data_IF_161307454497
#
_entry.id   IF_161307454497
#
_cell.length_a   1.000
_cell.length_b   1.000
_cell.length_c   1.000
_cell.angle_alpha   90.00
_cell.angle_beta   90.00
_cell.angle_gamma   90.00
#
_symmetry.space_group_name_H-M   'P 1'
#
loop_
_entity.id
_entity.type
_entity.pdbx_description
1 polymer ?
#
# COMPACT_ATOMS: atom_id res chain seq x y z
N UNK A 1 17.23 -2.23 -64.47
CA UNK A 1 16.55 -3.20 -64.91
C UNK A 1 15.23 -3.38 -63.93
N UNK A 2 14.21 -3.09 -63.76
CA UNK A 2 13.44 -3.78 -63.23
C UNK A 2 13.08 -5.04 -62.75
N UNK A 3 13.02 -5.65 -61.85
CA UNK A 3 13.10 -6.93 -61.34
C UNK A 3 11.31 -6.79 -61.14
N UNK A 4 10.48 -7.59 -61.55
CA UNK A 4 9.04 -7.51 -61.53
C UNK A 4 8.95 -8.95 -61.18
N UNK A 5 8.20 -9.11 -59.56
CA UNK A 5 8.29 -10.06 -59.17
C UNK A 5 6.43 -10.44 -58.59
N UNK A 6 6.15 -12.16 -58.52
CA UNK A 6 4.51 -12.29 -58.47
C UNK A 6 4.68 -12.73 -57.02
N UNK A 7 3.50 -12.32 -56.09
CA UNK A 7 3.17 -13.20 -54.76
C UNK A 7 2.24 -14.18 -55.22
N UNK A 8 3.06 -15.46 -54.73
CA UNK A 8 1.82 -16.19 -54.47
C UNK A 8 1.67 -17.06 -53.33
N UNK A 9 0.56 -17.50 -53.24
CA UNK A 9 -0.22 -18.17 -52.70
C UNK A 9 0.71 -19.75 -52.25
N UNK A 10 1.06 -20.30 -50.84
CA UNK A 10 2.05 -21.74 -51.20
C UNK A 10 1.03 -22.24 -49.46
N UNK A 11 -0.22 -23.42 -50.29
CA UNK A 11 -1.08 -23.93 -49.68
C UNK A 11 -0.74 -24.78 -48.42
N UNK A 12 1.09 -25.30 -48.79
CA UNK A 12 1.57 -26.22 -47.82
C UNK A 12 2.19 -25.94 -46.72
N UNK A 13 2.51 -24.71 -46.82
CA UNK A 13 2.74 -23.59 -45.58
C UNK A 13 2.35 -22.65 -44.87
N UNK A 14 1.18 -22.48 -45.36
CA UNK A 14 -0.01 -21.17 -45.36
C UNK A 14 0.50 -19.77 -45.62
N UNK A 15 1.17 -19.47 -46.06
CA UNK A 15 1.86 -18.45 -46.20
C UNK A 15 1.96 -17.68 -47.93
N UNK A 16 2.09 -16.91 -48.15
CA UNK A 16 2.20 -16.08 -49.36
C UNK A 16 4.04 -15.66 -49.66
N UNK A 17 4.30 -16.07 -50.49
CA UNK A 17 5.62 -16.32 -51.20
C UNK A 17 6.35 -15.26 -52.55
N UNK A 18 7.28 -14.76 -52.32
CA UNK A 18 7.38 -13.84 -53.56
C UNK A 18 8.14 -14.43 -54.48
N UNK A 19 8.32 -14.38 -55.60
CA UNK A 19 9.36 -15.35 -56.77
C UNK A 19 9.29 -14.26 -57.72
N UNK A 20 10.61 -14.34 -58.51
CA UNK A 20 10.50 -13.51 -59.83
C UNK A 20 10.49 -14.48 -60.86
N UNK A 21 9.48 -13.86 -62.18
CA UNK A 21 9.36 -14.26 -62.97
C UNK A 21 10.16 -15.50 -64.05
N UNK A 22 11.36 -15.45 -63.46
CA UNK A 22 12.08 -16.13 -64.46
C UNK A 22 12.62 -17.52 -63.49
N UNK A 23 11.97 -17.65 -62.46
CA UNK A 23 12.51 -19.12 -61.75
C UNK A 23 12.10 -20.27 -62.50
N UNK A 24 12.53 -21.03 -62.78
CA UNK A 24 12.86 -22.47 -63.79
C UNK A 24 12.55 -23.15 -62.77
N UNK A 25 11.04 -23.53 -63.12
CA UNK A 25 10.14 -24.94 -62.09
C UNK A 25 10.96 -26.22 -62.33
N UNK A 26 11.15 -26.39 -61.29
CA UNK A 26 11.58 -28.22 -61.02
C UNK A 26 10.76 -29.11 -60.55
N UNK A 27 9.83 -29.87 -61.88
CA UNK A 27 9.10 -31.09 -61.90
C UNK A 27 9.55 -32.07 -60.73
N UNK A 28 8.00 -32.71 -60.22
CA UNK A 28 8.29 -33.87 -59.87
C UNK A 28 8.52 -35.15 -60.40
N UNK A 29 9.43 -35.95 -60.08
CA UNK A 29 9.94 -37.41 -60.70
C UNK A 29 8.40 -38.19 -60.22
N UNK A 30 7.82 -38.97 -60.79
CA UNK A 30 6.89 -40.27 -60.74
C UNK A 30 7.54 -41.17 -60.82
N UNK A 31 7.13 -42.06 -60.31
CA UNK A 31 7.71 -44.05 -60.81
C UNK A 31 7.26 -45.03 -60.37
N UNK A 32 5.67 -45.52 -61.35
CA UNK A 32 4.84 -46.79 -60.54
C UNK A 32 5.76 -48.04 -60.81
N UNK A 33 5.40 -48.95 -59.16
CA UNK A 33 4.96 -50.38 -59.78
C UNK A 33 5.42 -50.62 -61.04
N UNK A 34 6.74 -51.98 -60.69
CA UNK A 34 6.11 -53.35 -61.32
C UNK A 34 6.21 -54.49 -60.40
N UNK A 35 5.29 -55.16 -60.74
CA UNK A 35 4.98 -56.44 -59.37
C UNK A 35 5.66 -57.93 -60.59
N UNK A 36 6.31 -58.31 -59.32
CA UNK A 36 6.80 -59.70 -59.48
C UNK A 36 6.68 -60.47 -58.40
N UNK A 37 5.58 -61.44 -58.35
CA UNK A 37 5.36 -62.19 -57.22
C UNK A 37 6.04 -63.67 -57.56
N UNK A 38 7.09 -63.92 -56.80
CA UNK A 38 7.32 -65.27 -57.16
C UNK A 38 8.41 -65.76 -55.75
N UNK A 39 7.88 -66.47 -54.49
CA UNK A 39 8.19 -67.14 -53.86
C UNK A 39 9.00 -66.48 -52.44
N UNK A 40 8.88 -67.29 -51.75
CA UNK A 40 8.32 -67.95 -50.13
C UNK A 40 9.20 -68.28 -49.00
N UNK A 41 8.70 -67.96 -48.00
CA UNK A 41 9.51 -68.57 -46.61
C UNK A 41 10.59 -68.11 -45.96
N UNK A 42 11.02 -67.37 -45.34
CA UNK A 42 11.28 -67.47 -44.34
C UNK A 42 12.04 -65.98 -42.99
N UNK A 43 10.86 -66.09 -42.12
CA UNK A 43 11.40 -65.85 -40.79
C UNK A 43 11.98 -63.82 -40.91
N UNK A 44 10.89 -63.22 -40.76
CA UNK A 44 10.90 -61.94 -39.55
C UNK A 44 10.11 -60.82 -39.84
N UNK A 45 9.14 -60.74 -38.84
CA UNK A 45 7.66 -59.80 -39.15
C UNK A 45 7.81 -58.18 -39.03
N UNK A 46 7.29 -57.97 -39.66
CA UNK A 46 6.59 -56.32 -39.75
C UNK A 46 7.86 -55.21 -39.80
N UNK A 47 7.62 -54.61 -40.96
CA UNK A 47 7.76 -52.99 -41.22
C UNK A 47 6.79 -52.61 -40.11
N UNK A 48 6.99 -51.27 -38.74
CA UNK A 48 6.42 -50.48 -38.98
C UNK A 48 6.54 -49.47 -39.23
N UNK A 49 5.61 -48.59 -39.91
CA UNK A 49 5.30 -47.41 -40.72
C UNK A 49 6.79 -46.13 -39.16
N UNK A 50 6.64 -45.70 -40.47
CA UNK A 50 7.68 -43.86 -39.79
C UNK A 50 6.13 -43.69 -39.42
N UNK A 51 5.35 -43.70 -38.48
CA UNK A 51 4.68 -42.64 -37.61
C UNK A 51 5.63 -41.83 -36.86
N UNK A 52 5.57 -40.56 -36.81
CA UNK A 52 6.01 -39.15 -35.86
C UNK A 52 5.66 -39.91 -35.12
N UNK A 53 6.31 -40.50 -33.94
CA UNK A 53 5.80 -40.74 -32.89
C UNK A 53 5.56 -39.67 -31.88
N UNK A 54 5.21 -38.69 -31.88
CA UNK A 54 4.87 -37.91 -30.50
C UNK A 54 5.47 -38.90 -29.26
N UNK A 55 6.08 -38.82 -28.52
CA UNK A 55 6.59 -39.68 -27.10
C UNK A 55 5.53 -39.01 -26.53
N UNK A 56 4.60 -39.22 -26.36
CA UNK A 56 3.56 -39.09 -25.22
C UNK A 56 3.43 -40.22 -24.47
N UNK A 57 3.62 -41.18 -24.47
CA UNK A 57 3.58 -42.84 -23.96
C UNK A 57 5.03 -43.13 -23.10
N UNK A 58 6.06 -42.60 -23.01
CA UNK A 58 6.72 -42.72 -21.58
C UNK A 58 6.76 -42.26 -20.54
N UNK A 59 5.42 -41.96 -20.22
CA UNK A 59 5.95 -41.31 -18.34
C UNK A 59 6.12 -42.66 -18.04
N UNK A 60 7.22 -41.92 -16.99
CA UNK A 60 7.96 -42.50 -15.88
C UNK A 60 7.80 -42.14 -14.30
N UNK A 61 6.42 -41.03 -14.76
CA UNK A 61 6.17 -40.38 -13.13
C UNK A 61 5.66 -42.12 -12.73
N UNK A 62 5.83 -41.58 -11.38
CA UNK A 62 6.36 -42.58 -10.11
C UNK A 62 5.14 -42.29 -8.96
N UNK A 63 4.03 -43.53 -8.59
CA UNK A 63 3.59 -43.38 -7.12
C UNK A 63 4.56 -43.62 -6.38
N UNK A 64 4.37 -42.52 -5.13
CA UNK A 64 5.79 -43.11 -3.94
C UNK A 64 4.78 -43.48 -2.99
N UNK A 65 4.46 -44.81 -2.74
CA UNK A 65 3.94 -44.79 -1.56
C UNK A 65 4.84 -44.65 0.38
N UNK A 66 4.39 -43.69 1.20
CA UNK A 66 4.78 -43.49 2.21
C UNK A 66 5.16 -44.34 3.20
N UNK A 67 6.05 -44.60 4.25
CA UNK A 67 6.95 -45.27 4.80
C UNK A 67 6.02 -45.20 6.26
N UNK A 68 4.72 -46.11 6.60
CA UNK A 68 4.16 -45.96 7.96
C UNK A 68 2.21 -46.37 8.26
N UNK A 69 2.23 -46.72 7.02
CA UNK A 69 1.00 -47.04 7.04
C UNK A 69 0.00 -47.20 5.68
N UNK A 70 -0.18 -48.39 5.95
CA UNK A 70 -0.62 -49.84 4.51
C UNK A 70 -2.07 -48.91 3.44
N UNK A 71 -1.58 -49.77 2.37
CA UNK A 71 -2.15 -49.66 1.26
C UNK A 71 -1.97 -49.39 0.16
N UNK A 72 -1.40 -49.95 -0.67
CA UNK A 72 -0.78 -49.30 -2.34
C UNK A 72 -1.86 -49.24 -2.95
N UNK A 73 -2.45 -48.09 -3.37
CA UNK A 73 -3.63 -47.89 -4.07
C UNK A 73 -3.45 -47.06 -5.49
N UNK A 74 -3.90 -46.92 -6.90
CA UNK A 74 -3.45 -46.43 -7.48
C UNK A 74 -4.03 -45.02 -8.40
N UNK A 75 -4.57 -44.30 -7.07
CA UNK A 75 -5.25 -43.11 -7.37
C UNK A 75 -4.35 -41.72 -7.67
N UNK A 76 -3.22 -42.24 -7.78
CA UNK A 76 -2.14 -40.81 -7.86
C UNK A 76 -1.85 -40.34 -9.62
N UNK A 77 -1.71 -39.06 -10.06
CA UNK A 77 -1.48 -38.70 -12.06
C UNK A 77 -0.01 -38.32 -11.19
N UNK A 78 1.06 -38.85 -11.91
CA UNK A 78 2.30 -38.53 -11.99
C UNK A 78 2.76 -38.72 -13.68
N UNK A 79 3.01 -37.66 -14.04
CA UNK A 79 3.15 -36.80 -15.98
C UNK A 79 4.26 -36.76 -15.97
N UNK A 80 4.91 -37.23 -16.41
CA UNK A 80 6.76 -36.80 -16.72
C UNK A 80 8.08 -37.28 -16.37
N UNK A 81 9.39 -37.22 -16.77
CA UNK A 81 10.52 -37.75 -16.19
C UNK A 81 10.72 -37.64 -14.35
N UNK A 82 10.64 -38.36 -13.74
CA UNK A 82 11.14 -38.46 -12.49
C UNK A 82 10.08 -37.08 -12.17
N UNK A 83 8.21 -37.12 -12.13
CA UNK A 83 7.57 -36.92 -11.44
C UNK A 83 6.76 -38.17 -10.55
N UNK A 84 6.98 -37.78 -9.24
CA UNK A 84 6.52 -38.43 -8.12
C UNK A 84 4.99 -37.47 -7.46
N UNK A 85 4.11 -38.81 -7.27
CA UNK A 85 3.03 -37.89 -6.69
C UNK A 85 2.63 -39.33 -5.52
N UNK A 86 1.95 -38.38 -4.31
CA UNK A 86 1.80 -39.16 -3.54
C UNK A 86 0.58 -40.29 -3.43
N UNK A 87 0.63 -41.90 -3.08
CA UNK A 87 -0.03 -42.89 -3.18
C UNK A 87 -1.57 -43.00 -2.38
N UNK A 88 -1.96 -41.77 -1.15
CA UNK A 88 -2.52 -41.78 -0.37
C UNK A 88 -4.37 -42.51 -0.26
N UNK A 89 -4.46 -43.79 0.04
CA UNK A 89 -5.22 -44.93 -1.24
C UNK A 89 -6.38 -45.45 -0.50
N UNK A 90 -7.17 -44.00 0.92
CA UNK A 90 -7.73 -45.03 1.71
C UNK A 90 -8.82 -43.55 2.23
N UNK A 91 -9.35 -42.92 1.24
CA UNK A 91 -11.10 -42.33 1.38
C UNK A 91 -10.43 -40.99 1.15
N UNK A 92 -9.37 -40.70 1.06
CA UNK A 92 -8.84 -39.44 1.18
C UNK A 92 -7.94 -38.78 0.37
N UNK A 93 -8.79 -38.95 -0.79
CA UNK A 93 -8.49 -38.47 -2.19
C UNK A 93 -6.53 -38.53 -2.43
N UNK A 94 -6.46 -38.23 -4.50
CA UNK A 94 -5.35 -38.46 -5.02
C UNK A 94 -4.06 -36.96 -4.86
N UNK A 95 -2.88 -37.30 -5.05
CA UNK A 95 -1.75 -36.35 -5.59
C UNK A 95 -1.68 -36.21 -6.72
N UNK A 96 -1.63 -35.00 -7.40
CA UNK A 96 -0.68 -35.06 -8.95
C UNK A 96 0.15 -33.86 -9.19
N UNK A 97 1.22 -34.66 -9.91
CA UNK A 97 2.43 -34.22 -9.88
C UNK A 97 2.55 -34.41 -11.33
N UNK A 98 2.40 -32.91 -12.59
CA UNK A 98 3.22 -32.89 -13.54
C UNK A 98 4.40 -31.78 -14.30
N UNK A 99 5.13 -32.40 -15.06
CA UNK A 99 6.46 -32.28 -15.14
C UNK A 99 7.53 -32.31 -14.80
N UNK A 100 8.43 -32.64 -15.44
CA UNK A 100 10.06 -33.13 -14.90
C UNK A 100 10.64 -32.90 -13.72
N UNK A 101 11.06 -33.39 -12.63
CA UNK A 101 10.58 -33.71 -11.60
C UNK A 101 10.00 -33.21 -10.84
N UNK A 102 8.65 -32.92 -10.99
CA UNK A 102 7.55 -32.29 -10.08
C UNK A 102 7.02 -33.48 -9.13
N UNK A 103 7.15 -32.95 -7.39
CA UNK A 103 6.89 -33.41 -6.34
C UNK A 103 5.62 -32.84 -6.27
N UNK A 104 4.25 -33.91 -5.51
CA UNK A 104 2.90 -33.51 -5.05
C UNK A 104 2.67 -35.05 -4.06
N UNK A 105 3.93 -34.40 -2.31
CA UNK A 105 4.02 -35.42 -1.71
C UNK A 105 2.87 -35.07 -0.14
N UNK A 106 2.49 -34.10 -0.39
CA UNK A 106 1.49 -33.96 0.57
C UNK A 106 -0.29 -34.19 0.16
N UNK A 107 -0.92 -34.75 1.10
CA UNK A 107 -2.13 -35.58 0.99
C UNK A 107 -2.94 -34.44 0.11
N UNK A 108 -3.94 -34.87 -0.67
CA UNK A 108 -4.09 -34.10 -1.63
C UNK A 108 -3.55 -32.79 -2.34
N UNK A 109 -2.19 -33.40 -2.50
CA UNK A 109 -1.68 -31.79 -3.34
C UNK A 109 -1.12 -31.93 -4.54
N UNK A 110 -0.79 -30.89 -5.66
CA UNK A 110 -1.13 -31.07 -6.41
C UNK A 110 0.14 -29.92 -6.93
N UNK A 111 1.27 -30.76 -7.42
CA UNK A 111 2.53 -29.49 -7.97
C UNK A 111 2.81 -30.12 -9.59
N UNK A 112 2.54 -28.68 -10.48
CA UNK A 112 2.33 -28.66 -11.62
C UNK A 112 3.53 -27.77 -11.88
N UNK A 113 4.27 -28.15 -12.92
CA UNK A 113 5.58 -27.38 -13.43
C UNK A 113 6.96 -28.24 -13.34
N UNK A 114 8.17 -27.79 -13.60
CA UNK A 114 9.68 -28.35 -13.94
C UNK A 114 9.70 -28.19 -12.33
N UNK A 115 10.79 -29.22 -11.64
CA UNK A 115 10.82 -29.45 -10.34
C UNK A 115 9.34 -27.86 -9.76
N UNK A 116 8.52 -28.22 -9.35
CA UNK A 116 7.37 -27.70 -8.59
C UNK A 116 7.29 -29.10 -7.18
N UNK A 117 7.25 -28.70 -6.28
CA UNK A 117 7.10 -29.43 -4.81
C UNK A 117 6.34 -29.01 -4.07
N UNK A 118 5.03 -30.08 -3.98
CA UNK A 118 3.51 -29.38 -3.57
C UNK A 118 4.01 -30.61 -2.18
N UNK A 119 4.04 -30.03 -0.92
CA UNK A 119 4.76 -31.27 0.29
C UNK A 119 3.65 -30.99 1.26
N UNK A 120 3.24 -29.78 1.33
CA UNK A 120 2.02 -29.81 2.25
C UNK A 120 0.58 -30.27 2.39
N UNK A 121 0.02 -30.67 3.01
CA UNK A 121 -1.30 -31.32 2.82
C UNK A 121 -2.03 -30.35 2.23
N UNK A 122 -2.98 -31.09 1.19
CA UNK A 122 -3.93 -30.15 0.47
C UNK A 122 -3.42 -28.55 0.20
N UNK A 123 -2.13 -29.31 -0.40
CA UNK A 123 -1.10 -27.83 -0.98
C UNK A 123 -1.73 -27.48 -2.55
N UNK A 124 -1.32 -26.56 -3.06
CA UNK A 124 -0.93 -26.54 -4.71
C UNK A 124 0.49 -25.46 -5.17
N UNK A 125 1.60 -26.40 -6.08
CA UNK A 125 2.47 -25.17 -6.51
C UNK A 125 2.39 -25.55 -7.72
N UNK A 126 2.10 -24.66 -8.55
CA UNK A 126 2.26 -24.41 -9.95
C UNK A 126 3.32 -23.45 -10.77
N UNK A 127 4.12 -24.06 -11.12
CA UNK A 127 5.23 -22.99 -12.16
C UNK A 127 6.26 -23.91 -11.27
N UNK A 128 7.16 -23.75 -12.40
CA UNK A 128 8.53 -24.23 -12.68
C UNK A 128 9.17 -23.96 -11.14
N UNK A 129 9.54 -24.62 -10.30
CA UNK A 129 10.01 -24.70 -8.94
C UNK A 129 9.32 -23.56 -8.36
N UNK A 130 8.18 -23.98 -8.33
CA UNK A 130 6.96 -23.60 -7.54
C UNK A 130 7.49 -24.45 -6.29
N UNK A 131 7.22 -24.06 -5.10
CA UNK A 131 6.85 -24.70 -3.46
C UNK A 131 6.71 -24.64 -2.77
N UNK A 132 5.11 -25.32 -2.19
CA UNK A 132 4.26 -25.20 -1.13
C UNK A 132 4.65 -26.40 -0.43
N UNK A 133 5.03 -25.83 0.42
CA UNK A 133 5.43 -27.00 2.01
C UNK A 133 4.50 -26.71 3.14
N UNK A 134 3.91 -25.42 3.17
CA UNK A 134 2.81 -25.55 4.14
C UNK A 134 1.25 -26.36 4.16
N UNK A 135 0.40 -26.80 5.18
CA UNK A 135 -0.38 -27.29 4.45
C UNK A 135 -1.32 -26.27 4.20
N UNK A 136 -3.05 -26.71 3.38
CA UNK A 136 -3.24 -26.08 2.73
C UNK A 136 -3.06 -24.44 1.67
N UNK A 137 -1.28 -24.69 1.85
CA UNK A 137 -0.92 -23.35 0.91
C UNK A 137 -0.95 -23.66 -0.24
N UNK A 138 -0.78 -22.32 -0.80
CA UNK A 138 -1.26 -22.26 -2.40
C UNK A 138 0.26 -21.42 -2.62
N UNK A 139 1.23 -21.94 -3.97
CA UNK A 139 2.38 -21.28 -4.32
C UNK A 139 2.14 -21.34 -5.90
N UNK A 140 1.85 -19.85 -6.50
CA UNK A 140 1.57 -19.82 -7.93
C UNK A 140 2.58 -19.14 -8.58
N UNK A 141 3.31 -19.28 -9.51
CA UNK A 141 4.61 -18.46 -10.12
C UNK A 141 5.93 -19.07 -10.13
N UNK A 142 6.64 -19.09 -11.54
CA UNK A 142 7.62 -19.44 -11.19
C UNK A 142 8.95 -19.48 -10.08
N UNK A 143 9.38 -20.02 -9.08
CA UNK A 143 9.99 -19.98 -7.99
C UNK A 143 9.20 -19.15 -6.11
N UNK A 144 7.75 -19.18 -6.60
CA UNK A 144 6.50 -18.52 -5.73
C UNK A 144 7.46 -19.54 -4.55
N UNK A 145 6.86 -19.09 -3.20
CA UNK A 145 7.32 -20.18 -2.17
C UNK A 145 6.06 -19.91 -1.10
N UNK A 146 5.21 -20.94 -0.86
CA UNK A 146 4.60 -20.75 0.26
C UNK A 146 4.73 -22.00 1.09
N UNK A 147 5.32 -21.23 2.49
CA UNK A 147 5.84 -22.43 3.23
C UNK A 147 4.93 -22.17 4.71
N UNK A 148 4.06 -20.94 4.83
CA UNK A 148 3.40 -21.12 6.08
C UNK A 148 2.13 -22.01 5.74
N UNK A 149 1.98 -22.92 7.19
CA UNK A 149 0.25 -23.27 7.17
C UNK A 149 -1.02 -22.23 6.76
N UNK A 150 -1.46 -22.75 5.41
CA UNK A 150 -2.58 -21.69 5.27
C UNK A 150 -2.69 -20.33 4.13
N UNK A 151 -1.05 -19.97 3.62
CA UNK A 151 -0.31 -18.98 3.03
C UNK A 151 -0.58 -19.26 1.50
N UNK A 152 -0.42 -18.13 0.91
CA UNK A 152 -0.99 -18.01 -0.22
C UNK A 152 0.42 -17.14 -1.20
N UNK A 153 0.77 -17.45 -1.93
CA UNK A 153 2.15 -16.72 -2.60
C UNK A 153 2.07 -16.99 -4.33
N UNK A 154 1.48 -15.53 -4.66
CA UNK A 154 1.44 -15.69 -6.05
C UNK A 154 2.18 -14.33 -7.34
N UNK A 155 3.21 -14.94 -7.43
CA UNK A 155 3.50 -13.99 -8.28
C UNK A 155 5.44 -15.20 -8.79
N UNK A 156 5.76 -14.50 -9.74
CA UNK A 156 7.38 -15.25 -9.52
C UNK A 156 8.43 -14.32 -8.28
N UNK A 157 8.85 -15.50 -7.42
CA UNK A 157 9.23 -15.16 -6.51
C UNK A 157 8.63 -14.92 -5.21
N UNK A 158 7.27 -14.76 -5.35
CA UNK A 158 6.51 -13.91 -4.25
C UNK A 158 6.94 -15.28 -3.70
N UNK A 159 6.75 -15.07 -1.72
CA UNK A 159 7.14 -15.97 -0.59
C UNK A 159 6.42 -15.39 0.58
N UNK A 160 5.29 -16.16 0.68
CA UNK A 160 4.47 -16.09 1.96
C UNK A 160 5.06 -17.36 3.25
N UNK A 161 5.92 -17.17 3.77
CA UNK A 161 6.43 -17.67 5.16
C UNK A 161 5.71 -17.50 6.42
N UNK A 162 5.40 -16.60 6.49
CA UNK A 162 4.48 -16.65 7.97
C UNK A 162 2.97 -17.51 7.76
N UNK A 163 2.30 -18.06 8.67
CA UNK A 163 1.09 -19.08 8.96
C UNK A 163 0.10 -17.73 8.34
N UNK A 164 -0.88 -18.31 7.76
CA UNK A 164 -2.71 -17.27 6.94
C UNK A 164 -1.62 -16.29 6.16
N UNK A 165 -0.07 -15.87 5.99
CA UNK A 165 -0.05 -15.08 5.19
C UNK A 165 -0.20 -14.45 3.64
N UNK A 166 -0.10 -13.61 2.95
CA UNK A 166 -0.68 -13.79 1.48
C UNK A 166 0.26 -12.70 0.70
N UNK A 167 1.05 -13.46 -0.14
CA UNK A 167 1.95 -12.46 -0.98
C UNK A 167 1.65 -12.42 -2.36
N UNK A 168 1.04 -11.67 -2.70
CA UNK A 168 0.67 -11.25 -4.02
C UNK A 168 1.83 -10.11 -4.89
N UNK A 169 2.01 -10.65 -5.93
CA UNK A 169 2.87 -9.77 -6.58
C UNK A 169 4.47 -10.18 -7.34
N UNK A 170 5.63 -9.98 -7.81
CA UNK A 170 6.92 -10.71 -8.14
C UNK A 170 7.80 -10.15 -7.12
N UNK A 171 8.42 -11.07 -6.54
CA UNK A 171 9.41 -10.76 -4.91
C UNK A 171 8.18 -10.55 -3.79
N UNK A 172 6.83 -10.18 -3.80
CA UNK A 172 6.36 -10.17 -2.72
C UNK A 172 6.79 -10.66 -1.65
N UNK A 173 6.79 -10.38 -0.68
CA UNK A 173 7.27 -11.19 0.65
C UNK A 173 6.06 -11.07 1.79
N UNK A 174 5.35 -11.90 2.81
CA UNK A 174 4.46 -11.59 3.72
C UNK A 174 5.64 -12.80 4.73
N UNK A 175 6.15 -12.37 5.50
CA UNK A 175 7.23 -12.78 6.57
C UNK A 175 6.35 -13.37 7.58
N UNK A 176 5.47 -12.28 8.35
CA UNK A 176 5.10 -12.43 9.08
C UNK A 176 3.45 -13.47 9.41
N UNK A 177 3.01 -14.03 10.43
CA UNK A 177 1.83 -14.48 10.64
C UNK A 177 0.80 -13.48 10.08
N UNK A 178 -0.14 -14.16 10.15
CA UNK A 178 -1.62 -13.30 9.56
C UNK A 178 -1.08 -11.91 8.62
N UNK A 179 0.25 -12.08 7.93
CA UNK A 179 0.27 -11.08 7.06
C UNK A 179 0.06 -10.92 5.70
N UNK A 180 -0.35 -9.58 4.99
CA UNK A 180 -0.46 -9.52 3.92
C UNK A 180 -0.09 -8.29 2.90
N UNK A 181 1.44 -8.85 1.85
CA UNK A 181 2.41 -8.08 0.73
C UNK A 181 1.54 -8.42 -0.12
N UNK A 182 0.70 -7.12 -0.97
CA UNK A 182 0.16 -7.01 -2.25
C UNK A 182 0.31 -5.68 -2.83
N UNK A 183 2.00 -6.41 -3.66
CA UNK A 183 2.71 -5.44 -4.85
C UNK A 183 4.52 -5.95 -4.87
N UNK A 184 4.96 -5.64 -6.40
CA UNK A 184 5.66 -5.47 -6.79
C UNK A 184 6.98 -5.86 -5.26
N UNK A 185 7.70 -6.24 -4.89
CA UNK A 185 8.14 -6.62 -3.89
C UNK A 185 8.18 -5.73 -2.42
N UNK A 186 6.81 -5.88 -2.51
CA UNK A 186 6.13 -5.19 -0.97
C UNK A 186 6.32 -6.84 -0.15
N UNK A 187 6.73 -5.48 1.02
CA UNK A 187 6.93 -7.00 2.22
C UNK A 187 6.55 -6.36 3.42
N UNK A 188 5.46 -7.43 3.83
CA UNK A 188 4.86 -7.96 4.99
C UNK A 188 5.68 -8.14 6.20
N UNK A 189 6.82 -7.96 7.17
CA UNK A 189 7.15 -8.85 7.58
C UNK A 189 6.84 -8.35 9.67
N UNK A 190 5.63 -7.62 9.77
CA UNK A 190 5.19 -7.69 10.95
C UNK A 190 4.16 -8.50 11.22
N UNK A 191 4.23 -9.04 12.31
CA UNK A 191 2.80 -10.02 12.62
C UNK A 191 1.28 -9.08 12.34
N UNK A 192 0.17 -9.67 11.96
CA UNK A 192 -0.98 -8.81 11.62
C UNK A 192 -0.31 -7.51 10.94
N UNK A 193 0.53 -7.80 9.72
CA UNK A 193 0.44 -6.65 8.98
C UNK A 193 0.36 -6.82 7.76
N UNK A 194 0.22 -5.47 7.24
CA UNK A 194 0.04 -5.41 5.65
C UNK A 194 0.63 -4.00 5.03
N UNK A 195 1.11 -4.82 4.01
CA UNK A 195 1.67 -3.63 2.43
C UNK A 195 1.35 -3.31 1.65
N UNK A 196 0.68 -2.58 1.08
CA UNK A 196 0.11 -2.35 0.30
C UNK A 196 0.92 -1.71 -1.09
N UNK A 197 1.09 -2.06 -2.02
CA UNK A 197 1.97 -1.30 -3.05
C UNK A 197 3.10 -1.71 -3.52
N UNK A 198 3.57 -1.39 -4.70
CA UNK A 198 5.12 -1.64 -5.30
C UNK A 198 6.44 -1.34 -4.22
N UNK A 199 7.14 -2.15 -3.73
CA UNK A 199 7.77 -1.00 -2.73
C UNK A 199 7.74 -1.23 -0.99
N UNK A 200 6.50 -1.05 -0.87
CA UNK A 200 5.91 -0.86 0.51
C UNK A 200 6.08 -1.98 1.53
N UNK A 201 6.61 -1.28 2.67
CA UNK A 201 7.34 -2.58 3.94
C UNK A 201 6.48 -2.21 4.81
N UNK A 202 6.04 -2.80 5.47
CA UNK A 202 5.11 -3.46 6.98
C UNK A 202 6.14 -3.92 7.83
N UNK A 203 6.49 -3.40 8.92
CA UNK A 203 7.60 -4.63 9.91
C UNK A 203 6.55 -4.10 10.99
N UNK A 204 5.91 -3.27 11.54
CA UNK A 204 5.59 -3.12 12.42
C UNK A 204 4.38 -3.83 12.54
N UNK A 205 4.11 -5.14 14.04
CA UNK A 205 2.67 -5.84 14.30
C UNK A 205 1.75 -4.71 14.26
N UNK A 206 0.48 -5.46 13.71
CA UNK A 206 -0.70 -4.82 13.55
C UNK A 206 -0.77 -3.47 12.81
N UNK A 207 0.15 -3.36 11.64
CA UNK A 207 0.17 -1.97 11.27
C UNK A 207 -0.34 -2.31 9.77
N UNK A 208 -0.59 -0.97 8.75
CA UNK A 208 -0.38 -1.09 7.28
C UNK A 208 0.05 0.13 6.73
N UNK A 209 0.88 -0.26 6.17
CA UNK A 209 2.18 0.41 5.35
C UNK A 209 1.40 0.43 3.76
N UNK A 210 1.52 1.47 3.25
CA UNK A 210 1.49 2.19 1.70
C UNK A 210 2.56 2.40 1.33
N UNK A 211 3.99 2.52 2.23
CA UNK A 211 4.54 3.23 1.75
C UNK A 211 5.75 2.74 2.25
N UNK A 212 6.89 2.97 2.51
CA UNK A 212 8.29 2.96 2.89
C UNK A 212 8.80 4.06 3.71
N UNK A 213 9.75 3.64 4.06
CA UNK A 213 10.36 5.26 4.93
C UNK A 213 11.21 6.23 3.78
N UNK A 214 11.57 5.54 2.66
CA UNK A 214 11.74 6.52 1.44
C UNK A 214 10.55 7.21 0.24
N UNK A 215 10.03 6.39 0.21
CA UNK A 215 8.75 6.51 -0.61
C UNK A 215 7.32 6.53 0.02
N UNK A 216 6.81 7.49 0.65
CA UNK A 216 5.73 7.64 0.98
C UNK A 216 4.73 7.88 -0.05
N UNK A 217 3.20 7.25 0.27
CA UNK A 217 2.18 7.88 -0.81
C UNK A 217 0.95 8.37 -0.37
N UNK A 218 0.21 9.31 -0.58
CA UNK A 218 -0.56 10.01 -0.23
C UNK A 218 -1.92 9.30 -0.50
N UNK A 219 -2.66 9.17 0.40
CA UNK A 219 -3.90 8.29 0.54
C UNK A 219 -5.02 9.34 0.50
N UNK A 220 -5.85 8.69 -0.90
CA UNK A 220 -6.53 10.19 -1.78
C UNK A 220 -7.72 9.56 -1.49
N UNK A 221 -9.04 10.55 -2.06
CA UNK A 221 -10.46 10.05 -1.84
C UNK A 221 -10.79 9.46 -0.70
N UNK A 222 -10.64 9.49 0.71
CA UNK A 222 -10.95 9.52 2.04
C UNK A 222 -12.21 10.11 2.35
N UNK A 223 -13.11 9.99 2.72
CA UNK A 223 -14.39 10.47 3.30
C UNK A 223 -13.97 10.92 4.28
N UNK A 224 -14.81 12.41 4.88
CA UNK A 224 -14.31 12.83 6.30
C UNK A 224 -14.95 11.97 7.23
N UNK A 225 -13.75 11.56 8.11
CA UNK A 225 -14.14 10.88 9.48
C UNK A 225 -15.00 11.45 10.39
N UNK A 226 -15.42 10.55 11.31
CA UNK A 226 -16.55 11.34 12.39
C UNK A 226 -15.33 11.80 13.20
N UNK A 227 -15.79 12.67 14.08
CA UNK A 227 -15.07 13.70 14.80
C UNK A 227 -15.68 13.67 16.34
N UNK A 228 -15.63 12.39 17.17
CA UNK A 228 -16.28 12.07 18.47
C UNK A 228 -15.56 11.32 19.06
N UNK A 229 -15.58 10.88 20.45
CA UNK A 229 -14.54 10.94 21.52
C UNK A 229 -14.37 8.66 21.26
N UNK A 230 -15.21 8.50 20.40
CA UNK A 230 -14.59 6.93 19.82
C UNK A 230 -14.47 6.59 18.30
N UNK A 231 -14.43 7.84 17.56
CA UNK A 231 -13.99 7.58 16.53
C UNK A 231 -12.48 6.86 15.97
N UNK A 232 -12.64 6.06 15.19
CA UNK A 232 -11.41 5.41 14.62
C UNK A 232 -10.92 6.25 13.30
N UNK A 233 -11.82 6.66 12.45
CA UNK A 233 -11.55 7.37 11.31
C UNK A 233 -10.78 7.88 10.89
N UNK A 234 -9.90 7.92 9.83
CA UNK A 234 -8.60 8.67 8.98
C UNK A 234 -9.48 10.38 9.25
N UNK A 235 -8.81 11.06 9.57
CA UNK A 235 -9.01 12.43 9.70
C UNK A 235 -8.45 12.97 8.12
N UNK A 236 -9.71 13.95 7.35
CA UNK A 236 -9.38 14.29 5.82
C UNK A 236 -8.89 15.89 6.15
N UNK A 237 -7.63 16.33 6.02
CA UNK A 237 -7.46 17.53 5.05
C UNK A 237 -8.33 19.01 5.63
N UNK A 238 -9.23 18.52 4.61
CA UNK A 238 -10.65 19.79 4.99
C UNK A 238 -11.17 19.32 6.00
N UNK A 239 -11.18 18.75 7.18
CA UNK A 239 -11.50 18.87 8.05
C UNK A 239 -10.80 19.41 9.56
N UNK A 240 -9.14 19.33 9.37
CA UNK A 240 -8.36 20.18 10.01
C UNK A 240 -8.72 21.76 9.57
N UNK A 241 -8.83 21.24 8.37
CA UNK A 241 -8.60 23.10 7.89
C UNK A 241 -9.97 23.80 8.41
N UNK A 242 -10.92 23.15 8.81
CA UNK A 242 -12.30 23.18 8.97
C UNK A 242 -12.26 24.01 10.58
N UNK A 243 -10.94 22.85 11.48
CA UNK A 243 -10.60 23.63 12.55
C UNK A 243 -10.01 24.32 12.59
N UNK A 244 -9.09 24.95 12.29
CA UNK A 244 -8.25 25.97 11.93
C UNK A 244 -8.93 26.87 11.57
N UNK A 245 -9.72 27.12 10.86
CA UNK A 245 -10.43 28.36 10.39
C UNK A 245 -11.29 28.75 11.60
N UNK A 246 -12.03 27.21 12.24
CA UNK A 246 -13.04 28.05 13.77
C UNK A 246 -12.44 28.59 14.59
N UNK A 247 -10.59 27.96 14.92
CA UNK A 247 -9.81 28.82 15.49
C UNK A 247 -9.29 30.55 15.29
N UNK A 248 -9.14 30.77 13.95
CA UNK A 248 -8.53 31.87 13.12
C UNK A 248 -10.55 32.76 13.51
N UNK A 249 -11.05 32.52 12.99
CA UNK A 249 -13.02 33.16 13.64
C UNK A 249 -12.65 33.88 14.98
N UNK A 250 -12.16 32.84 15.66
CA UNK A 250 -12.15 33.22 17.59
C UNK A 250 -11.70 33.61 17.90
N UNK A 251 -10.28 33.86 17.16
CA UNK A 251 -9.06 34.81 17.40
C UNK A 251 -9.41 36.50 16.86
N UNK A 252 -10.01 36.34 15.51
CA UNK A 252 -10.44 37.56 15.02
C UNK A 252 -9.26 38.00 14.87
N UNK A 253 -9.14 39.21 15.05
CA UNK A 253 -8.01 40.59 14.99
C UNK A 253 -7.32 40.74 12.93
N UNK A 254 -8.18 39.60 12.04
CA UNK A 254 -7.70 39.22 10.72
C UNK A 254 -7.22 37.86 10.64
N UNK A 255 -6.89 37.25 11.70
CA UNK A 255 -6.59 35.33 12.02
C UNK A 255 -7.03 34.96 10.94
N UNK A 256 -6.16 33.93 10.26
CA UNK A 256 -6.51 33.45 8.51
C UNK A 256 -6.05 32.27 8.64
N UNK A 257 -6.71 30.81 8.21
CA UNK A 257 -5.86 29.80 7.88
C UNK A 257 -4.64 29.88 6.27
N UNK A 258 -3.11 29.75 6.67
CA UNK A 258 -2.64 29.37 5.32
C UNK A 258 -2.93 28.17 4.39
N UNK A 259 -2.32 28.04 3.27
CA UNK A 259 -2.23 26.97 2.37
C UNK A 259 -1.76 25.89 3.18
N UNK A 260 -0.77 25.68 4.40
CA UNK A 260 -0.16 24.68 5.01
C UNK A 260 -1.53 24.23 6.18
N UNK A 261 -2.19 24.54 6.47
CA UNK A 261 -3.15 24.66 7.57
C UNK A 261 -3.06 25.17 8.74
N UNK A 262 -1.69 26.05 8.85
CA UNK A 262 -1.36 26.89 9.97
C UNK A 262 -2.22 27.92 10.13
N UNK A 263 -2.82 28.57 11.22
CA UNK A 263 -3.58 30.13 11.74
C UNK A 263 -2.18 30.94 11.99
N UNK A 264 -2.75 32.20 10.68
CA UNK A 264 -1.87 33.49 10.87
C UNK A 264 -2.08 34.17 11.92
N UNK A 265 -1.01 34.85 12.36
CA UNK A 265 -1.51 35.89 13.66
C UNK A 265 -2.37 36.83 13.24
N UNK A 266 -3.04 36.86 14.21
CA UNK A 266 -4.34 37.86 14.53
C UNK A 266 -3.30 39.38 14.67
N UNK A 267 -4.35 40.91 14.17
CA UNK A 267 -3.59 41.85 14.57
C UNK A 267 -4.94 42.87 15.74
N UNK A 268 -4.09 43.03 17.04
CA UNK A 268 -4.86 43.26 17.55
C UNK A 268 -4.30 44.67 17.95
N UNK A 269 -5.02 45.56 17.73
CA UNK A 269 -5.12 47.39 17.83
C UNK A 269 -5.44 47.86 19.57
N UNK A 270 -4.52 47.77 20.53
CA UNK A 270 -4.52 48.25 21.38
C UNK A 270 -3.99 49.98 21.90
N UNK A 271 -4.33 50.99 21.83
CA UNK A 271 -4.03 52.33 21.82
C UNK A 271 -3.25 52.40 20.25
N UNK A 272 -1.86 52.89 20.43
CA UNK A 272 -0.62 53.01 19.42
C UNK A 272 -0.33 51.81 18.92
N UNK A 273 -0.40 50.93 19.73
CA UNK A 273 0.37 49.70 19.57
C UNK A 273 -0.36 47.82 18.37
N UNK A 274 -0.28 47.36 17.63
CA UNK A 274 -0.48 46.52 17.13
C UNK A 274 0.56 45.07 17.48
N UNK A 275 -0.55 44.01 17.81
CA UNK A 275 -0.31 42.73 19.00
C UNK A 275 -0.62 41.91 18.02
N UNK A 276 0.58 40.77 17.99
CA UNK A 276 0.21 39.62 17.04
C UNK A 276 -0.07 38.12 17.85
N UNK A 277 -0.93 38.70 19.19
CA UNK A 277 -1.08 37.94 19.78
C UNK A 277 -1.99 38.17 21.08
N UNK A 278 -2.80 37.51 21.81
CA UNK A 278 -3.85 37.51 23.00
C UNK A 278 -2.94 38.44 24.12
N UNK A 279 -2.19 37.31 24.30
CA UNK A 279 -1.16 37.86 25.57
C UNK A 279 -0.57 38.86 25.78
N UNK A 280 -0.24 39.40 24.70
CA UNK A 280 0.91 40.94 24.86
C UNK A 280 -0.45 41.86 24.41
N UNK A 281 -1.02 41.85 23.86
CA UNK A 281 -2.73 42.77 23.58
C UNK A 281 -3.32 42.92 25.03
N UNK A 282 -3.88 42.09 25.70
CA UNK A 282 -3.97 42.08 27.19
C UNK A 282 -2.77 42.32 28.08
N UNK A 283 -1.83 42.00 27.82
CA UNK A 283 -0.76 43.18 28.54
C UNK A 283 -0.92 44.48 28.18
N UNK A 284 -0.94 45.00 27.14
CA UNK A 284 -0.98 46.30 26.20
C UNK A 284 -2.06 46.93 27.15
N UNK A 285 -3.03 46.92 27.01
CA UNK A 285 -4.48 46.74 28.07
C UNK A 285 -4.25 47.05 29.19
N UNK A 286 -3.93 46.36 30.26
CA UNK A 286 -3.33 46.03 31.54
C UNK A 286 -2.08 47.38 32.12
N UNK A 287 -1.62 47.76 30.96
CA UNK A 287 -0.67 48.86 31.15
C UNK A 287 -0.71 50.12 30.58
N UNK A 288 -2.15 50.15 29.90
CA UNK A 288 -2.93 51.54 29.58
C UNK A 288 -3.79 51.58 30.91
N UNK A 289 -4.42 50.39 31.72
CA UNK A 289 -5.32 51.10 32.62
C UNK A 289 -4.50 51.16 33.83
N UNK A 290 -3.18 51.04 34.41
CA UNK A 290 -2.21 51.30 35.01
C UNK A 290 -1.73 52.64 34.93
N UNK A 291 -1.64 53.27 33.81
CA UNK A 291 -1.23 54.54 33.50
C UNK A 291 -2.33 55.73 33.69
N UNK A 292 -3.68 55.13 33.18
CA UNK A 292 -4.80 55.84 33.59
C UNK A 292 -5.15 56.10 34.83
N UNK A 293 -5.08 54.72 35.73
CA UNK A 293 -5.03 54.99 37.27
C UNK A 293 -3.84 55.96 38.20
N UNK A 294 -2.91 55.78 37.67
CA UNK A 294 -1.61 56.64 38.00
C UNK A 294 -2.05 58.62 37.98
N UNK A 295 -2.51 58.37 36.74
CA UNK A 295 -2.99 60.04 36.35
C UNK A 295 -4.26 60.68 37.06
N UNK A 296 -5.35 59.78 37.48
CA UNK A 296 -6.09 59.87 38.58
C UNK A 296 -5.38 59.84 39.68
N UNK A 297 -4.77 59.17 40.40
CA UNK A 297 -4.11 59.31 41.55
C UNK A 297 -3.54 60.74 41.70
N UNK A 298 -2.31 60.93 40.58
CA UNK A 298 -1.79 62.59 40.35
C UNK A 298 -2.94 63.69 40.30
N UNK A 299 -4.49 63.11 39.92
CA UNK A 299 -5.27 64.31 39.75
C UNK A 299 -5.93 64.66 41.46
N UNK A 300 -5.99 63.25 41.95
CA UNK A 300 -6.87 63.55 43.55
C UNK A 300 -5.71 64.39 44.42
N UNK A 301 -4.70 63.91 44.07
CA UNK A 301 -3.50 64.64 44.93
C UNK A 301 -3.15 66.07 44.97
N UNK A 302 -3.56 66.15 43.34
CA UNK A 302 -3.53 68.01 43.30
C UNK A 302 -3.96 68.90 42.56
N UNK A 303 -5.50 68.00 43.01
CA UNK A 303 -6.72 69.21 42.53
C UNK A 303 -7.69 70.03 44.58
N UNK A 304 -7.73 70.78 44.34
CA UNK A 304 -9.05 71.56 45.32
C UNK A 304 -10.01 70.57 45.42
N UNK A 305 -9.78 69.85 46.55
CA UNK A 305 -11.55 68.76 46.67
C UNK A 305 -11.97 69.45 47.50
N UNK A 306 -13.46 69.12 47.66
CA UNK A 306 -14.30 69.01 48.73
C UNK A 306 -14.30 68.28 49.82
N UNK A 307 -14.01 69.24 51.28
CA UNK A 307 -13.87 68.04 52.28
C UNK A 307 -15.09 68.76 52.58
N UNK A 308 -15.96 67.17 52.78
CA UNK A 308 -17.07 66.72 53.38
C UNK A 308 -17.46 67.22 54.64
N UNK A 309 -16.45 67.16 55.91
CA UNK A 309 -15.96 66.99 56.94
C UNK A 309 -16.23 68.60 57.36
N UNK A 310 -15.29 69.34 56.99
CA UNK A 310 -15.19 70.78 56.61
C UNK A 310 -16.24 71.51 56.13
N UNK A 311 -17.10 70.62 55.15
CA UNK A 311 -18.29 71.41 54.45
C UNK A 311 -17.61 72.34 53.52
N UNK A 312 -16.59 72.48 53.23
CA UNK A 312 -15.87 73.51 52.31
C UNK A 312 -14.75 72.77 51.09
N UNK A 313 -14.26 73.61 50.82
CA UNK A 313 -12.84 73.48 49.96
C UNK A 313 -11.92 73.35 50.62
N UNK A 314 -10.98 72.24 50.60
CA UNK A 314 -9.48 71.73 51.24
C UNK A 314 -8.84 72.50 50.32
N UNK A 315 -7.74 73.66 51.21
CA UNK A 315 -6.76 74.12 50.52
C UNK A 315 -5.48 73.80 50.90
N UNK A 316 -5.28 72.50 51.70
CA UNK A 316 -3.91 71.82 52.16
C UNK A 316 -3.96 70.87 51.34
N UNK A 317 -2.33 70.95 50.63
CA UNK A 317 -1.55 70.54 49.89
C UNK A 317 -0.18 69.52 50.65
N UNK A 318 -0.10 68.24 50.58
CA UNK A 318 1.21 67.30 51.58
C UNK A 318 0.47 67.73 52.59
N UNK A 319 -0.30 67.79 53.66
CA UNK A 319 -1.07 67.91 55.15
C UNK A 319 -0.70 69.13 55.53
N UNK A 320 -0.35 70.33 54.85
CA UNK A 320 -0.09 71.83 54.64
C UNK A 320 -0.96 72.99 54.08
N UNK A 321 -1.70 74.16 54.44
CA UNK A 321 -2.26 75.19 54.14
C UNK A 321 -1.59 75.85 52.93
N UNK A 322 -2.39 75.55 52.00
CA UNK A 322 -1.58 76.33 50.27
C UNK A 322 -2.23 77.45 49.93
N UNK A 323 -1.16 78.41 49.22
CA UNK A 323 -2.17 79.42 49.17
C UNK A 323 -2.50 79.54 47.58
N UNK A 324 -3.75 79.73 47.21
CA UNK A 324 -4.06 79.77 45.74
C UNK A 324 -3.41 81.30 44.99
N UNK A 325 -2.86 81.02 43.92
CA UNK A 325 -2.43 82.13 43.18
C UNK A 325 -3.12 82.35 41.77
N UNK A 326 -2.48 83.22 40.93
CA UNK A 326 -3.12 83.61 39.75
C UNK A 326 -4.55 83.91 39.70
N UNK A 327 -5.27 84.35 41.11
CA UNK A 327 -6.64 84.45 40.88
C UNK A 327 -6.57 85.89 40.37
N UNK A 328 -7.60 86.26 39.49
CA UNK A 328 -7.99 87.52 38.99
C UNK A 328 -8.76 88.17 40.31
N UNK A 329 -8.31 90.12 40.37
CA UNK A 329 -9.37 90.89 40.98
C UNK A 329 -10.93 90.41 41.07
N UNK A 330 -11.47 90.20 42.51
CA UNK A 330 -12.39 90.04 41.94
C UNK A 330 -13.46 91.38 42.32
N UNK A 331 -14.88 91.55 41.58
CA UNK A 331 -15.83 92.39 42.15
C UNK A 331 -16.01 92.93 43.50
N UNK A 332 -15.79 94.26 43.73
CA UNK A 332 -16.51 95.31 44.86
C UNK A 332 -17.49 95.74 45.11
N UNK A 333 -18.16 94.42 45.20
CA UNK A 333 -19.94 94.59 45.19
C UNK A 333 -20.51 94.11 46.58
N UNK A 334 -21.59 94.57 47.09
CA UNK A 334 -22.34 93.69 48.01
C UNK A 334 -22.77 92.44 48.72
N UNK A 335 -22.83 92.19 47.24
CA UNK A 335 -23.54 90.78 47.14
C UNK A 335 -21.86 89.99 45.75
N UNK A 336 -20.66 90.49 46.08
CA UNK A 336 -19.90 89.21 45.37
C UNK A 336 -19.78 88.38 46.35
N UNK A 337 -19.64 86.72 45.27
CA UNK A 337 -19.32 85.58 45.60
C UNK A 337 -17.42 85.34 45.21
#
# INVERSE_FOLDING_TARGET
>A
MNRIFKVLWNAATGTFIVTSETAKSRGKKSGRRKLAVSALISLSSIMVSADALAKAGNDTGDGVTPTGTQTGGTGWIAIGTDATANTYTNVDGASAAMGYKASAMGKWSTAIGSYSDSSGDSSLALGVKASSTGNRAIAMGASSSAAGSYSMAMGVNANASGETSVALGNKATAGGNNSAALGNGAKATGTNSVAIGAGSTAQEDNSVAVGNSTTQRQITYVAKGDINSSSTDAVTGAQIYSLSQSVADRLGGGASVNSDGTVNAPLYEVGTGTYNNVGSALSALNNSITNTEASVAGLTNDALLWDDSASAFNATHNGSDSKITNLAAGTLAADST
#
